data_IF_130594332387
#
_entry.id   IF_130594332387
#
_cell.length_a   1.000
_cell.length_b   1.000
_cell.length_c   1.000
_cell.angle_alpha   90.00
_cell.angle_beta   90.00
_cell.angle_gamma   90.00
#
_symmetry.space_group_name_H-M   'P 1'
#
loop_
_entity.id
_entity.type
_entity.pdbx_description
1 polymer ?
#
# COMPACT_ATOMS: atom_id res chain seq x y z
N UNK A 1 12.98 20.10 -17.29
CA UNK A 1 12.62 19.37 -15.90
C UNK A 1 13.33 18.06 -15.90
N UNK A 2 14.42 17.87 -14.94
CA UNK A 2 14.81 16.89 -14.70
C UNK A 2 15.04 16.80 -13.20
N UNK A 3 14.34 15.09 -12.64
CA UNK A 3 14.48 14.92 -11.02
C UNK A 3 12.69 15.04 -10.95
N UNK A 4 11.98 14.08 -11.29
CA UNK A 4 10.92 14.11 -11.03
C UNK A 4 10.48 12.47 -10.93
N UNK A 5 9.89 12.16 -9.41
CA UNK A 5 10.07 10.70 -9.17
C UNK A 5 8.58 10.87 -8.51
N UNK A 6 7.85 9.96 -9.11
CA UNK A 6 6.41 9.30 -8.47
C UNK A 6 6.60 8.28 -7.59
N UNK A 7 5.55 8.54 -6.87
CA UNK A 7 5.07 7.29 -6.18
C UNK A 7 3.95 6.64 -6.63
N UNK A 8 4.15 5.03 -6.53
CA UNK A 8 2.90 4.42 -7.38
C UNK A 8 2.47 3.77 -6.00
N UNK A 9 0.89 3.54 -5.88
CA UNK A 9 1.07 2.60 -4.57
C UNK A 9 0.98 1.87 -5.03
N UNK A 10 0.40 0.75 -3.98
CA UNK A 10 0.37 -1.10 -4.18
C UNK A 10 -1.02 -1.39 -4.70
N UNK A 11 -1.26 -1.45 -6.06
CA UNK A 11 -2.16 -2.19 -6.84
C UNK A 11 -2.98 -3.39 -6.06
N UNK A 12 -3.42 -3.60 -5.20
CA UNK A 12 -4.44 -4.96 -4.31
C UNK A 12 -5.05 -5.45 -5.71
N UNK A 13 -5.31 -4.99 -6.93
CA UNK A 13 -5.95 -5.73 -8.76
C UNK A 13 -5.25 -6.20 -9.02
N UNK A 14 -4.13 -6.44 -8.51
CA UNK A 14 -3.14 -7.10 -9.71
C UNK A 14 -2.59 -6.96 -10.85
N UNK A 15 -1.74 -5.60 -11.45
CA UNK A 15 -1.65 -5.52 -12.35
C UNK A 15 -0.03 -5.95 -12.35
N UNK A 16 0.65 -6.63 -13.29
CA UNK A 16 1.59 -7.45 -13.34
C UNK A 16 2.47 -6.38 -13.32
N UNK A 17 3.82 -7.21 -12.44
CA UNK A 17 4.75 -6.34 -11.76
C UNK A 17 4.87 -5.18 -11.15
N UNK A 18 4.27 -4.70 -10.24
CA UNK A 18 4.16 -3.22 -9.02
C UNK A 18 5.28 -4.44 -8.08
N UNK A 19 6.84 -3.83 -7.82
CA UNK A 19 7.35 -4.41 -6.75
C UNK A 19 7.88 -3.45 -6.22
N UNK A 20 7.38 -3.23 -4.69
CA UNK A 20 7.60 -2.40 -3.90
C UNK A 20 8.93 -2.25 -3.38
N UNK A 21 10.02 -0.92 -3.64
CA UNK A 21 10.86 -0.84 -3.58
C UNK A 21 11.27 0.18 -2.57
N UNK A 22 10.06 0.99 -2.09
CA UNK A 22 10.19 1.69 -0.75
C UNK A 22 9.17 1.44 0.01
N UNK A 23 8.88 1.48 1.42
CA UNK A 23 7.98 0.91 2.41
C UNK A 23 8.35 2.41 3.41
N UNK A 24 7.21 2.13 4.12
CA UNK A 24 6.64 3.02 5.69
C UNK A 24 6.35 2.13 6.11
N UNK A 25 6.95 1.91 7.57
CA UNK A 25 6.47 1.66 8.28
C UNK A 25 5.32 1.97 9.09
N UNK A 26 4.27 1.47 9.24
CA UNK A 26 3.11 1.45 10.00
C UNK A 26 2.44 1.12 11.32
N UNK A 27 2.02 1.82 12.44
CA UNK A 27 2.05 1.28 13.62
C UNK A 27 0.70 0.65 13.45
N UNK A 28 0.01 -0.52 14.54
CA UNK A 28 -1.06 -0.86 14.42
C UNK A 28 -2.10 0.45 14.15
N UNK A 29 -1.97 1.29 15.61
CA UNK A 29 -2.83 2.31 15.18
C UNK A 29 -3.40 2.92 13.91
N UNK A 30 -2.13 3.06 12.97
CA UNK A 30 -2.30 3.71 11.74
C UNK A 30 -2.95 2.49 10.80
N UNK A 31 -2.67 1.48 10.56
CA UNK A 31 -3.35 0.55 10.27
C UNK A 31 -5.33 0.26 10.06
N UNK A 32 -5.42 1.00 11.63
CA UNK A 32 -6.71 0.60 11.74
C UNK A 32 -7.22 1.80 11.74
N UNK A 33 -6.62 3.01 11.28
CA UNK A 33 -7.34 4.61 11.28
C UNK A 33 -7.28 3.96 9.49
N UNK A 34 -6.64 3.39 9.03
CA UNK A 34 -6.36 3.49 7.04
C UNK A 34 -7.67 2.59 7.14
N UNK A 35 -8.39 1.44 7.72
CA UNK A 35 -8.73 0.90 7.31
C UNK A 35 -10.39 1.34 7.66
N UNK A 36 -10.68 2.26 8.61
CA UNK A 36 -11.42 2.72 9.05
C UNK A 36 -11.98 4.03 7.93
N UNK A 37 -11.00 4.66 7.64
CA UNK A 37 -11.16 5.30 6.57
C UNK A 37 -11.66 5.13 5.38
N UNK A 38 -11.27 4.12 4.66
CA UNK A 38 -12.07 2.88 3.56
C UNK A 38 -13.50 2.84 3.77
N UNK A 39 -13.87 1.84 5.28
CA UNK A 39 -14.74 1.84 5.24
C UNK A 39 -16.32 3.09 5.17
N UNK A 40 -16.13 4.21 4.97
CA UNK A 40 -16.65 5.31 4.39
C UNK A 40 -16.66 5.57 3.04
N UNK A 41 -15.92 4.89 2.24
CA UNK A 41 -15.84 5.14 0.99
C UNK A 41 -16.88 4.00 0.33
N UNK A 42 -18.14 4.33 0.50
CA UNK A 42 -18.80 2.87 -0.11
C UNK A 42 -19.06 2.22 -1.71
N UNK A 43 -18.37 2.95 -2.53
CA UNK A 43 -17.64 2.30 -3.56
C UNK A 43 -16.80 1.45 -3.38
N UNK A 44 -16.19 1.36 -2.57
CA UNK A 44 -14.81 0.91 -2.41
C UNK A 44 -14.66 -0.24 -1.31
N UNK A 45 -15.82 -0.13 -0.27
CA UNK A 45 -16.30 -1.50 0.72
C UNK A 45 -16.88 -2.29 0.14
N UNK A 46 -17.12 -2.59 -0.97
CA UNK A 46 -17.78 -3.60 -1.72
C UNK A 46 -17.05 -4.44 -2.87
N UNK A 47 -15.27 -4.08 -2.85
CA UNK A 47 -14.47 -4.19 -3.26
C UNK A 47 -13.32 -5.56 -2.74
N UNK A 48 -13.74 -6.67 -3.04
CA UNK A 48 -12.92 -7.84 -2.55
C UNK A 48 -11.59 -7.72 -1.67
N UNK A 49 -11.03 -6.56 -3.12
CA UNK A 49 -9.34 -6.48 -3.14
C UNK A 49 -8.97 -5.51 -1.88
N UNK A 50 -10.53 -4.45 -1.32
CA UNK A 50 -10.34 -3.47 -0.36
C UNK A 50 -11.06 -4.40 1.28
N UNK A 51 -10.64 -4.92 1.44
CA UNK A 51 -11.50 -5.84 2.49
C UNK A 51 -10.50 -5.81 3.51
N UNK A 52 -10.90 -5.33 4.68
CA UNK A 52 -10.07 -4.88 6.09
C UNK A 52 -8.66 -6.07 5.98
N UNK A 53 -9.27 -7.76 6.12
CA UNK A 53 -8.02 -8.41 6.54
C UNK A 53 -7.31 -8.35 5.64
N UNK A 54 -7.83 -8.64 3.83
CA UNK A 54 -6.49 -8.72 3.02
C UNK A 54 -5.87 -7.30 3.12
N UNK A 55 -6.41 -5.93 3.27
CA UNK A 55 -5.33 -4.66 3.39
C UNK A 55 -4.57 -5.30 4.30
N UNK A 56 -4.70 -5.49 5.34
CA UNK A 56 -4.16 -5.70 7.01
C UNK A 56 -3.23 -7.34 6.82
N UNK A 57 -3.07 -7.94 5.87
CA UNK A 57 -2.47 -9.17 5.43
C UNK A 57 -1.30 -8.51 4.20
N UNK A 58 -1.34 -7.88 3.46
CA UNK A 58 -0.48 -7.22 2.56
C UNK A 58 0.28 -6.19 3.27
N UNK A 59 -0.10 -5.45 4.47
CA UNK A 59 0.47 -4.52 5.28
C UNK A 59 1.49 -5.34 5.90
N UNK A 60 0.93 -6.26 6.37
CA UNK A 60 2.30 -7.61 7.47
C UNK A 60 3.19 -8.40 6.25
N UNK A 61 2.69 -8.77 4.81
CA UNK A 61 3.79 -9.24 4.18
C UNK A 61 4.87 -7.68 3.90
N UNK A 62 3.94 -7.02 3.67
CA UNK A 62 5.19 -5.84 3.31
C UNK A 62 6.05 -5.57 4.94
N UNK A 63 5.54 -5.34 5.56
CA UNK A 63 6.36 -4.91 6.96
C UNK A 63 7.29 -6.68 7.15
N UNK A 64 6.49 -7.68 7.01
CA UNK A 64 7.88 -9.07 6.82
C UNK A 64 9.12 -8.74 6.00
N UNK A 65 8.91 -8.04 4.94
CA UNK A 65 10.18 -7.62 4.09
C UNK A 65 10.75 -6.51 4.68
N UNK A 66 10.97 -5.79 5.46
CA UNK A 66 11.73 -4.88 5.99
C UNK A 66 12.04 -5.17 7.41
N UNK A 67 11.32 -5.96 8.29
CA UNK A 67 11.04 -6.68 9.59
C UNK A 67 10.84 -5.58 10.54
N UNK A 68 9.23 -5.52 10.30
CA UNK A 68 8.55 -4.60 11.12
C UNK A 68 7.17 -5.37 10.80
N UNK A 69 6.05 -5.08 11.66
CA UNK A 69 4.87 -5.80 12.05
C UNK A 69 3.92 -5.45 10.69
N UNK A 70 3.70 -3.78 10.33
CA UNK A 70 2.93 -3.76 9.50
C UNK A 70 4.24 -2.55 8.22
N UNK A 71 4.05 -2.43 7.27
CA UNK A 71 4.56 -1.63 6.24
C UNK A 71 3.66 -1.39 4.81
N UNK A 72 3.82 -0.39 4.58
CA UNK A 72 2.87 0.15 2.85
C UNK A 72 4.04 0.13 1.81
N UNK A 73 3.98 -0.24 0.99
CA UNK A 73 4.61 -0.36 -0.21
C UNK A 73 4.46 0.78 -1.12
N UNK A 74 5.26 1.08 -1.94
CA UNK A 74 5.98 2.06 -2.66
C UNK A 74 6.67 1.54 -4.11
N UNK A 75 6.37 1.31 -4.97
CA UNK A 75 7.24 1.70 -6.20
C UNK A 75 7.85 3.25 -6.55
N UNK A 76 8.96 3.47 -6.82
CA UNK A 76 9.48 4.60 -7.05
C UNK A 76 9.92 4.80 -8.46
N UNK A 77 9.17 5.30 -9.53
CA UNK A 77 9.16 5.50 -10.55
C UNK A 77 10.13 6.63 -10.70
N UNK A 78 10.88 6.56 -11.63
CA UNK A 78 12.06 7.71 -11.83
C UNK A 78 11.57 7.92 -13.18
N UNK A 79 11.56 9.23 -13.49
CA UNK A 79 10.78 10.06 -14.77
C UNK A 79 12.40 10.23 -16.01
N UNK A 80 12.83 9.85 -16.52
CA UNK A 80 13.87 10.55 -17.35
C UNK A 80 13.28 11.01 -18.63
N UNK A 81 12.95 12.64 -18.78
CA UNK A 81 12.55 13.09 -19.70
C UNK A 81 13.92 13.33 -20.70
#
# INVERSE_FOLDING_TARGET
MRNISVLTHEGIKGGPHLVPNFFIELSQEEVEEKLKLLSFIESESKKYFLQHDLIKSVARILGGRIGVEYAEGFEVVRFKA
#
